data_IF_812353879634
#
_entry.id   IF_812353879634
#
_cell.length_a   1.000
_cell.length_b   1.000
_cell.length_c   1.000
_cell.angle_alpha   90.00
_cell.angle_beta   90.00
_cell.angle_gamma   90.00
#
_symmetry.space_group_name_H-M   'P 1'
#
loop_
_entity.id
_entity.type
_entity.pdbx_description
1 polymer ?
#
# COMPACT_ATOMS: atom_id res chain seq x y z
N UNK A 1 -5.00 -9.56 9.65
CA UNK A 1 -5.48 -9.21 8.78
C UNK A 1 -4.81 -8.41 7.55
N UNK A 2 -4.81 -9.07 6.24
CA UNK A 2 -3.55 -8.64 5.20
C UNK A 2 -4.80 -8.53 3.94
N UNK A 3 -4.02 -7.55 3.35
CA UNK A 3 -4.82 -6.90 2.43
C UNK A 3 -4.29 -7.07 0.89
N UNK A 4 -4.57 -7.24 -0.01
CA UNK A 4 -4.45 -6.60 -1.95
C UNK A 4 -5.76 -5.47 -2.35
N UNK A 5 -4.72 -4.50 -2.85
CA UNK A 5 -5.08 -3.53 -3.60
C UNK A 5 -4.77 -3.99 -4.87
N UNK A 6 -6.02 -3.75 -5.50
CA UNK A 6 -6.09 -3.89 -7.14
C UNK A 6 -7.06 -2.98 -8.16
N UNK A 7 -6.68 -2.48 -9.02
CA UNK A 7 -7.63 -1.86 -10.64
C UNK A 7 -8.57 -3.12 -10.74
N UNK A 8 -8.00 -4.11 -10.47
CA UNK A 8 -8.56 -5.65 -10.86
C UNK A 8 -10.12 -6.20 -10.04
N UNK A 9 -11.34 -6.18 -9.95
CA UNK A 9 -12.37 -6.61 -8.91
C UNK A 9 -12.37 -8.06 -9.06
N UNK A 10 -12.98 -8.52 -8.20
CA UNK A 10 -13.69 -9.65 -8.20
C UNK A 10 -12.49 -11.34 -8.21
N UNK A 11 -10.94 -10.96 -8.28
CA UNK A 11 -9.78 -11.68 -7.94
C UNK A 11 -10.01 -12.67 -6.90
N UNK A 12 -10.43 -14.15 -7.35
CA UNK A 12 -11.13 -15.54 -6.52
C UNK A 12 -10.30 -16.22 -6.27
N UNK A 13 -8.74 -15.92 -7.09
CA UNK A 13 -7.65 -16.60 -6.67
C UNK A 13 -6.42 -15.98 -6.50
N UNK A 14 -5.67 -15.81 -5.77
CA UNK A 14 -4.41 -15.17 -5.84
C UNK A 14 -3.66 -16.54 -6.26
N UNK A 15 -2.47 -16.18 -7.42
CA UNK A 15 -1.43 -17.05 -7.58
C UNK A 15 -0.21 -16.80 -6.58
N UNK A 16 0.73 -17.63 -5.65
CA UNK A 16 2.11 -17.11 -5.38
C UNK A 16 2.88 -16.64 -6.66
N UNK A 17 3.70 -15.21 -6.72
CA UNK A 17 4.80 -15.45 -7.53
C UNK A 17 6.28 -15.31 -6.67
N UNK A 18 7.42 -15.89 -7.79
CA UNK A 18 8.89 -15.31 -7.29
C UNK A 18 8.37 -13.94 -6.41
N UNK A 19 9.03 -13.83 -5.25
CA UNK A 19 9.48 -12.57 -4.47
C UNK A 19 11.40 -12.59 -4.37
N UNK A 20 12.23 -11.58 -4.87
CA UNK A 20 13.25 -11.87 -4.53
C UNK A 20 13.93 -11.38 -3.10
N UNK A 21 13.27 -10.44 -2.39
CA UNK A 21 13.14 -10.67 -0.78
C UNK A 21 13.03 -11.79 0.35
N UNK A 22 11.95 -13.09 -1.07
CA UNK A 22 11.40 -13.97 0.33
C UNK A 22 12.10 -15.33 -0.06
N UNK A 23 12.80 -15.28 -1.51
CA UNK A 23 13.55 -16.47 -1.93
C UNK A 23 12.30 -17.91 -2.04
N UNK A 24 11.31 -17.24 -1.99
CA UNK A 24 10.10 -18.63 -2.84
C UNK A 24 9.01 -17.70 -2.90
N UNK A 25 7.57 -18.60 -3.48
CA UNK A 25 6.47 -17.71 -4.23
C UNK A 25 5.92 -17.57 -3.17
N UNK A 26 5.55 -16.07 -3.05
CA UNK A 26 4.56 -15.57 -2.08
C UNK A 26 3.28 -14.58 -2.64
N UNK A 27 2.47 -14.53 -2.31
CA UNK A 27 1.58 -13.70 -2.49
C UNK A 27 2.04 -12.16 -2.06
N UNK A 28 1.98 -11.58 -2.74
CA UNK A 28 1.75 -9.69 -2.58
C UNK A 28 0.55 -9.62 -1.73
N UNK A 29 0.68 -9.00 -0.22
CA UNK A 29 -0.34 -8.74 0.42
C UNK A 29 0.13 -7.72 1.74
N UNK A 30 -0.33 -6.68 2.30
CA UNK A 30 -0.34 -5.81 2.95
C UNK A 30 -1.15 -5.85 4.08
N UNK A 31 -0.22 -5.44 5.20
CA UNK A 31 -0.93 -4.98 6.49
C UNK A 31 -1.69 -3.97 6.67
N UNK A 32 -2.67 -3.48 7.50
CA UNK A 32 -3.14 -2.45 7.50
C UNK A 32 -2.94 -1.08 7.97
N UNK A 33 -1.54 -1.03 8.65
CA UNK A 33 -0.59 0.00 8.63
C UNK A 33 -0.18 0.54 7.50
N UNK A 34 -0.04 -0.33 6.66
CA UNK A 34 0.63 0.04 5.14
C UNK A 34 -0.40 0.25 4.51
N UNK A 35 -1.52 0.11 4.19
CA UNK A 35 -2.50 0.31 3.89
C UNK A 35 -2.26 1.65 2.69
N UNK A 36 -2.62 2.94 3.34
CA UNK A 36 -2.22 3.98 2.67
C UNK A 36 -1.23 4.50 1.46
N UNK A 37 0.04 3.29 1.95
CA UNK A 37 1.39 3.34 0.56
C UNK A 37 1.07 2.74 -0.86
N UNK A 38 -0.34 2.10 -0.67
CA UNK A 38 -1.19 1.46 -1.56
C UNK A 38 -2.57 2.04 -2.17
N UNK A 39 -2.90 2.96 -1.49
CA UNK A 39 -3.91 4.09 -2.16
C UNK A 39 -4.09 4.25 -3.23
N UNK A 40 -3.67 3.78 -4.36
CA UNK A 40 -3.17 4.40 -5.89
C UNK A 40 -2.83 3.38 -6.91
N UNK A 41 -3.37 3.69 -7.95
CA UNK A 41 -3.13 2.69 -9.20
C UNK A 41 -1.91 2.35 -9.35
N UNK A 42 -1.82 1.02 -9.29
CA UNK A 42 -0.47 -0.34 -9.15
C UNK A 42 0.50 0.29 -9.70
N UNK A 43 0.87 1.06 -11.08
CA UNK A 43 2.26 1.43 -12.01
C UNK A 43 2.08 2.61 -11.55
N UNK A 44 1.53 3.65 -10.66
CA UNK A 44 1.70 4.97 -9.91
C UNK A 44 2.92 5.69 -8.88
N UNK A 45 3.67 5.34 -9.57
CA UNK A 45 5.30 5.62 -9.14
C UNK A 45 4.75 6.76 -7.69
N UNK A 46 5.16 6.60 -6.74
CA UNK A 46 4.72 6.92 -5.29
C UNK A 46 5.96 7.50 -4.48
N UNK A 47 6.12 7.95 -3.55
CA UNK A 47 6.60 8.40 -1.79
C UNK A 47 5.69 8.45 -0.86
N UNK A 48 5.19 7.99 -0.16
CA UNK A 48 4.78 7.79 1.04
C UNK A 48 5.48 8.46 2.12
N UNK A 49 5.16 9.12 3.35
CA UNK A 49 6.08 9.56 4.12
C UNK A 49 4.90 10.02 5.20
N UNK A 50 5.25 9.49 6.72
CA UNK A 50 4.48 10.08 7.91
C UNK A 50 5.30 10.35 9.08
N UNK A 51 4.66 10.79 9.95
CA UNK A 51 5.77 11.23 11.37
C UNK A 51 6.42 10.03 11.74
N UNK A 52 7.85 9.99 12.07
CA UNK A 52 8.76 9.19 12.74
C UNK A 52 9.48 9.72 14.24
N UNK A 53 10.39 8.67 14.49
CA UNK A 53 10.45 9.51 15.85
C UNK A 53 11.68 10.53 16.29
N UNK A 54 12.27 11.12 14.98
CA UNK A 54 13.16 12.44 14.89
C UNK A 54 12.47 12.98 13.94
N UNK A 55 11.23 13.53 13.96
CA UNK A 55 9.83 14.18 12.91
C UNK A 55 9.76 15.17 13.93
N UNK A 56 10.20 16.27 13.59
CA UNK A 56 10.04 17.59 14.92
C UNK A 56 8.82 18.41 14.59
N UNK A 57 8.06 18.94 15.48
CA UNK A 57 6.74 19.34 15.42
C UNK A 57 6.56 20.51 14.25
N UNK A 58 7.54 21.60 13.73
CA UNK A 58 7.98 21.97 12.62
C UNK A 58 7.86 21.27 11.23
N UNK A 59 8.55 19.87 11.24
CA UNK A 59 8.26 18.88 10.48
C UNK A 59 6.87 18.96 9.79
N UNK A 60 6.13 18.03 11.46
CA UNK A 60 4.91 17.75 10.56
C UNK A 60 3.80 18.93 10.45
N UNK A 61 4.06 20.35 10.86
CA UNK A 61 3.31 21.26 10.37
C UNK A 61 3.67 21.33 9.08
N UNK A 62 4.72 21.63 8.52
CA UNK A 62 5.13 21.94 7.13
C UNK A 62 4.72 20.69 5.81
N UNK A 63 5.27 19.70 6.48
CA UNK A 63 5.24 18.78 5.49
C UNK A 63 4.12 17.35 5.22
N UNK A 64 3.18 17.32 6.85
CA UNK A 64 1.71 16.60 6.92
C UNK A 64 0.71 17.49 7.53
N UNK A 65 0.54 18.69 7.75
CA UNK A 65 -0.51 19.27 8.41
C UNK A 65 -1.34 19.09 9.43
N UNK A 66 -2.63 18.48 9.18
CA UNK A 66 -3.25 17.18 9.65
C UNK A 66 -3.44 16.40 9.91
N UNK A 67 -2.69 15.78 7.88
CA UNK A 67 -2.53 14.41 7.77
C UNK A 67 -2.02 13.30 8.78
N UNK A 68 -2.27 12.14 8.60
CA UNK A 68 -1.29 11.20 9.32
C UNK A 68 0.03 10.57 8.34
N UNK A 69 -0.33 10.65 7.59
CA UNK A 69 0.60 10.57 6.32
C UNK A 69 0.23 10.82 4.79
N UNK A 70 1.00 11.65 3.98
CA UNK A 70 1.33 12.11 2.96
C UNK A 70 2.26 11.01 1.92
N UNK A 71 1.28 10.95 0.97
CA UNK A 71 1.58 10.06 -0.36
C UNK A 71 1.78 10.72 -1.37
N UNK A 72 2.76 11.08 -1.69
CA UNK A 72 3.53 12.17 -2.84
C UNK A 72 3.58 10.65 -3.82
N UNK A 73 2.50 11.36 -5.21
CA UNK A 73 2.86 11.20 -7.02
C UNK A 73 3.02 12.35 -7.57
N UNK A 74 3.31 11.49 -9.14
CA UNK A 74 3.45 12.85 -10.72
C UNK A 74 2.64 12.86 -10.45
N UNK A 75 2.75 14.43 -10.93
CA UNK A 75 1.33 15.50 -11.51
C UNK A 75 0.51 15.03 -12.91
N UNK A 76 1.40 14.00 -13.80
CA UNK A 76 0.86 13.56 -14.72
C UNK A 76 -0.49 12.35 -14.48
N UNK A 77 -0.32 11.43 -13.50
CA UNK A 77 -1.09 10.59 -12.65
C UNK A 77 -2.87 11.28 -12.03
N UNK A 78 -2.52 12.49 -12.14
CA UNK A 78 -3.82 13.33 -11.34
C UNK A 78 -5.26 12.96 -11.89
N UNK A 79 -5.32 12.74 -13.18
CA UNK A 79 -6.54 12.32 -14.05
C UNK A 79 -7.15 10.61 -13.80
N UNK A 80 -5.71 9.89 -13.65
CA UNK A 80 -6.04 8.44 -13.58
C UNK A 80 -6.08 8.45 -12.45
N UNK A 81 -5.40 8.78 -11.11
CA UNK A 81 -6.19 8.84 -9.56
C UNK A 81 -7.83 9.37 -9.37
N UNK A 82 -7.95 10.48 -10.22
CA UNK A 82 -9.25 11.07 -9.62
C UNK A 82 -10.67 9.74 -10.16
N UNK A 83 -10.17 9.13 -11.32
CA UNK A 83 -11.21 8.25 -12.30
C UNK A 83 -11.37 6.69 -12.08
N UNK A 84 -9.77 6.27 -11.43
CA UNK A 84 -9.38 4.69 -10.90
C UNK A 84 -10.35 4.26 -9.72
N UNK A 85 -10.51 2.84 -9.88
CA UNK A 85 -11.25 2.60 -8.95
C UNK A 85 -10.68 1.53 -8.24
N UNK A 86 -9.81 1.07 -6.72
CA UNK A 86 -9.56 0.28 -6.51
C UNK A 86 -10.28 -0.77 -5.64
N UNK A 87 -9.83 -1.90 -5.63
CA UNK A 87 -10.83 -2.74 -4.54
C UNK A 87 -9.82 -3.31 -3.99
N UNK A 88 -9.92 -3.65 -2.53
CA UNK A 88 -9.38 -3.83 -1.53
C UNK A 88 -10.08 -5.44 -1.35
N UNK A 89 -9.05 -6.55 -1.30
CA UNK A 89 -9.35 -7.72 -1.22
C UNK A 89 -8.69 -8.03 0.29
N UNK A 90 -9.41 -8.46 0.88
CA UNK A 90 -9.08 -8.76 2.50
C UNK A 90 -8.94 -10.78 2.28
N UNK A 91 -7.41 -10.84 2.73
CA UNK A 91 -7.08 -12.18 2.76
C UNK A 91 -7.62 -12.61 3.75
N UNK A 92 -7.96 -14.10 3.52
CA UNK A 92 -8.39 -15.07 5.09
C UNK A 92 -7.09 -15.66 5.74
N UNK A 93 -7.13 -15.35 6.96
CA UNK A 93 -5.93 -15.77 7.84
C UNK A 93 -5.86 -17.06 8.13
N UNK A 94 -7.25 -18.14 7.32
CA UNK A 94 -7.49 -19.45 7.36
C UNK A 94 -6.10 -19.95 6.32
N UNK A 95 -5.61 -19.12 5.34
CA UNK A 95 -4.99 -19.51 3.68
C UNK A 95 -3.99 -19.04 3.78
N UNK A 96 -4.09 -17.42 4.47
CA UNK A 96 -2.74 -16.30 4.10
C UNK A 96 -2.49 -16.28 5.84
N UNK A 97 -0.53 -16.45 5.79
CA UNK A 97 0.12 -15.03 6.82
C UNK A 97 0.86 -14.73 6.61
N UNK A 98 1.36 -13.37 7.37
CA UNK A 98 2.08 -12.27 6.95
C UNK A 98 3.87 -13.18 7.22
N UNK A 99 5.06 -13.04 6.16
CA UNK A 99 5.91 -13.56 6.22
C UNK A 99 6.83 -12.68 7.10
N UNK A 100 6.56 -11.51 7.39
CA UNK A 100 7.25 -10.12 7.33
C UNK A 100 7.07 -10.03 8.67
N UNK A 101 5.93 -10.51 9.60
CA UNK A 101 5.23 -10.53 11.03
C UNK A 101 6.73 -11.26 12.23
N UNK A 102 7.86 -11.96 11.37
CA UNK A 102 9.10 -12.15 12.53
C UNK A 102 10.06 -10.77 13.17
#
# INVERSE_FOLDING_TARGET
MLFHLSEESGIGRFEPRPAEYAGRLVVWAIDAHRLHNYLVPRECPRVTYYAGRETTSADVERFLGSSPAVVAVESGWLERLRSCRLYCHHMLPETFECTDAR
#
